data_IF_822318134690
#
_entry.id   IF_822318134690
#
_cell.length_a   1.000
_cell.length_b   1.000
_cell.length_c   1.000
_cell.angle_alpha   90.00
_cell.angle_beta   90.00
_cell.angle_gamma   90.00
#
_symmetry.space_group_name_H-M   'P 1'
#
loop_
_entity.id
_entity.type
_entity.pdbx_description
1 polymer ?
#
# COMPACT_ATOMS: atom_id res chain seq x y z
N UNK A 1 -44.10 -0.23 14.83
CA UNK A 1 -43.81 -1.15 14.99
C UNK A 1 -42.13 -1.02 14.50
N UNK A 2 -41.21 -1.07 15.16
CA UNK A 2 -40.06 -0.83 14.68
C UNK A 2 -39.45 -2.37 14.66
N UNK A 3 -39.36 -2.57 13.05
CA UNK A 3 -38.43 -3.90 12.37
C UNK A 3 -37.16 -4.29 13.23
N UNK A 4 -36.92 -5.37 13.42
CA UNK A 4 -36.05 -6.01 14.41
C UNK A 4 -35.03 -5.97 12.85
N UNK A 5 -34.53 -5.48 12.05
CA UNK A 5 -33.43 -5.46 11.29
C UNK A 5 -32.16 -4.66 11.39
N UNK A 6 -32.13 -4.11 12.72
CA UNK A 6 -31.27 -2.95 13.49
C UNK A 6 -29.78 -4.08 13.70
N UNK A 7 -29.91 -5.35 14.00
CA UNK A 7 -29.05 -6.04 14.79
C UNK A 7 -28.08 -6.67 13.99
N UNK A 8 -27.57 -6.81 13.02
CA UNK A 8 -27.08 -7.67 12.04
C UNK A 8 -26.34 -7.08 11.12
N UNK A 9 -25.66 -5.22 10.86
CA UNK A 9 -25.01 -4.75 10.17
C UNK A 9 -23.83 -4.44 11.00
N UNK A 10 -22.78 -4.79 10.45
CA UNK A 10 -20.88 -5.04 10.60
C UNK A 10 -20.56 -5.74 12.70
N UNK A 11 -19.97 -6.71 12.48
CA UNK A 11 -19.26 -7.21 13.23
C UNK A 11 -17.85 -7.10 12.46
N UNK A 12 -17.31 -5.46 11.92
CA UNK A 12 -16.29 -4.84 12.56
C UNK A 12 -15.96 -5.68 13.05
N UNK A 13 -14.66 -6.70 13.59
CA UNK A 13 -13.64 -6.54 14.65
C UNK A 13 -13.85 -5.74 15.26
N UNK A 14 -14.32 -5.45 16.47
CA UNK A 14 -14.83 -5.02 17.49
C UNK A 14 -12.98 -4.07 18.13
N UNK A 15 -12.29 -4.59 17.85
CA UNK A 15 -10.70 -4.79 17.86
C UNK A 15 -9.85 -3.79 17.35
N UNK A 16 -9.97 -3.22 16.10
CA UNK A 16 -9.20 -2.47 14.94
C UNK A 16 -9.22 -1.44 14.75
N UNK A 17 -10.45 -0.67 15.24
CA UNK A 17 -10.91 0.64 15.01
C UNK A 17 -11.62 1.54 16.07
N UNK A 18 -11.72 0.63 17.46
CA UNK A 18 -12.16 1.28 18.47
C UNK A 18 -11.47 2.55 18.88
N UNK A 19 -11.90 3.58 19.95
CA UNK A 19 -11.36 4.62 20.70
C UNK A 19 -10.35 4.02 22.13
N UNK A 20 -9.64 3.26 21.56
CA UNK A 20 -7.88 3.06 23.04
C UNK A 20 -8.30 3.47 24.22
N UNK A 21 -9.75 4.94 24.67
CA UNK A 21 -9.66 5.53 25.51
C UNK A 21 -11.04 5.31 26.04
N UNK A 22 -12.12 4.56 25.85
CA UNK A 22 -13.36 4.42 26.43
C UNK A 22 -13.06 3.42 27.98
N UNK A 23 -13.40 4.45 29.09
CA UNK A 23 -13.27 3.93 30.30
C UNK A 23 -14.20 2.94 30.79
N UNK A 24 -15.20 2.81 30.41
CA UNK A 24 -15.53 1.41 30.55
C UNK A 24 -16.45 0.55 29.29
N UNK A 25 -16.55 -0.61 29.46
CA UNK A 25 -17.08 -1.29 28.17
C UNK A 25 -18.81 -0.56 28.00
N UNK A 26 -19.47 0.05 28.21
CA UNK A 26 -20.44 0.69 28.07
C UNK A 26 -19.92 1.83 27.14
N UNK A 27 -19.22 2.26 27.17
CA UNK A 27 -18.70 3.54 27.00
C UNK A 27 -18.12 3.12 24.88
N UNK A 28 -17.63 1.96 24.90
CA UNK A 28 -17.06 1.01 23.83
C UNK A 28 -17.90 0.78 22.92
N UNK A 29 -19.06 0.57 23.58
CA UNK A 29 -20.00 -0.15 22.81
C UNK A 29 -20.97 0.66 22.54
N UNK A 30 -21.42 1.80 22.58
CA UNK A 30 -21.80 3.29 22.18
C UNK A 30 -21.18 3.79 20.91
N UNK A 31 -19.78 3.96 21.15
CA UNK A 31 -18.89 4.50 20.21
C UNK A 31 -18.94 3.84 19.08
N UNK A 32 -19.08 2.29 19.07
CA UNK A 32 -19.19 1.18 18.41
C UNK A 32 -20.56 1.56 17.33
N UNK A 33 -21.49 1.76 17.97
CA UNK A 33 -22.71 1.74 17.46
C UNK A 33 -23.13 3.26 16.85
N UNK A 34 -22.55 4.29 17.29
CA UNK A 34 -22.46 5.42 16.35
C UNK A 34 -21.52 5.07 15.27
N UNK A 35 -20.85 4.91 15.49
CA UNK A 35 -19.52 4.62 14.34
C UNK A 35 -20.18 3.98 13.25
N UNK A 36 -20.95 2.90 13.76
CA UNK A 36 -21.93 2.41 12.58
C UNK A 36 -23.10 3.33 11.74
N UNK A 37 -23.24 3.57 12.59
CA UNK A 37 -24.74 4.73 12.19
C UNK A 37 -24.00 6.26 11.19
N UNK A 38 -22.82 6.55 11.63
CA UNK A 38 -22.58 7.62 10.78
C UNK A 38 -21.93 6.91 9.40
N UNK A 39 -21.28 5.29 9.68
CA UNK A 39 -20.82 4.96 8.48
C UNK A 39 -21.89 4.80 7.34
N UNK A 40 -23.54 4.15 7.67
CA UNK A 40 -24.46 4.53 6.86
C UNK A 40 -25.61 5.49 6.29
N UNK A 41 -24.69 6.71 7.36
CA UNK A 41 -25.35 8.12 6.78
C UNK A 41 -24.53 8.66 5.99
N UNK A 42 -23.13 8.34 5.33
CA UNK A 42 -21.93 8.51 4.97
C UNK A 42 -22.39 7.90 3.74
N UNK A 43 -22.17 6.78 3.59
CA UNK A 43 -23.38 5.55 2.40
C UNK A 43 -24.20 6.11 1.87
N UNK A 44 -25.20 6.75 2.67
CA UNK A 44 -26.57 7.10 2.07
C UNK A 44 -26.18 8.68 1.48
N UNK A 45 -25.63 9.19 2.40
CA UNK A 45 -25.57 10.90 1.45
C UNK A 45 -24.44 10.55 0.14
N UNK A 46 -23.63 9.85 0.07
CA UNK A 46 -22.67 9.54 -1.08
C UNK A 46 -23.66 9.04 -1.85
N UNK A 47 -24.55 7.86 -2.04
CA UNK A 47 -25.34 7.40 -2.86
C UNK A 47 -26.64 8.41 -3.35
N UNK A 48 -27.23 9.37 -2.95
CA UNK A 48 -27.46 10.69 -2.94
C UNK A 48 -27.25 11.47 -3.81
N UNK A 49 -26.18 12.01 -3.69
CA UNK A 49 -24.81 12.36 -4.40
C UNK A 49 -24.51 12.24 -5.77
N UNK A 50 -24.98 10.73 -5.93
CA UNK A 50 -24.41 10.09 -7.14
C UNK A 50 -25.87 9.72 -8.16
N UNK A 51 -26.57 9.31 -7.60
CA UNK A 51 -28.34 10.17 -8.11
C UNK A 51 -28.23 11.51 -8.69
N UNK A 52 -28.27 12.07 -8.12
CA UNK A 52 -28.42 13.79 -8.42
C UNK A 52 -27.35 13.94 -9.54
N UNK A 53 -25.97 13.50 -9.25
CA UNK A 53 -25.43 14.05 -10.29
C UNK A 53 -25.57 13.28 -11.52
N UNK A 54 -26.03 12.18 -11.47
CA UNK A 54 -26.32 11.71 -13.22
C UNK A 54 -27.46 12.07 -13.21
N UNK A 55 -28.46 12.24 -12.94
CA UNK A 55 -29.59 12.99 -12.86
C UNK A 55 -29.60 14.59 -14.03
N UNK A 56 -28.39 15.46 -13.16
CA UNK A 56 -28.14 16.66 -13.78
C UNK A 56 -27.37 16.39 -15.09
N UNK A 57 -26.56 14.84 -15.45
CA UNK A 57 -26.22 14.62 -17.02
C UNK A 57 -24.50 15.08 -16.40
N UNK A 58 -24.32 14.85 -15.19
CA UNK A 58 -22.60 15.31 -15.31
C UNK A 58 -21.99 14.18 -15.90
N UNK A 59 -20.03 14.67 -16.03
CA UNK A 59 -19.44 13.99 -16.81
C UNK A 59 -19.22 12.67 -15.56
N UNK A 60 -19.07 11.34 -15.85
CA UNK A 60 -18.84 10.46 -14.88
C UNK A 60 -17.60 10.21 -14.20
N UNK A 61 -16.49 10.52 -15.10
CA UNK A 61 -15.07 10.77 -14.42
C UNK A 61 -15.27 12.17 -13.26
N UNK A 62 -15.92 12.57 -13.47
CA UNK A 62 -16.12 14.27 -13.40
C UNK A 62 -17.28 13.37 -11.83
N UNK A 63 -18.05 12.57 -11.81
CA UNK A 63 -18.48 12.38 -10.83
C UNK A 63 -17.56 11.36 -9.50
N UNK A 64 -16.89 10.40 -10.51
CA UNK A 64 -15.79 9.82 -9.63
C UNK A 64 -15.02 10.34 -8.62
N UNK A 65 -14.30 11.47 -9.25
CA UNK A 65 -13.55 12.49 -8.65
C UNK A 65 -14.17 13.03 -7.57
N UNK A 66 -14.94 13.28 -7.56
CA UNK A 66 -15.54 13.98 -6.47
C UNK A 66 -16.57 13.72 -5.53
N UNK A 67 -17.22 12.46 -5.75
CA UNK A 67 -17.54 11.10 -4.98
C UNK A 67 -16.14 11.07 -4.12
N UNK A 68 -14.82 10.34 -4.90
CA UNK A 68 -13.66 9.66 -3.88
C UNK A 68 -13.29 11.02 -3.24
N UNK A 69 -13.26 12.34 -3.67
CA UNK A 69 -13.19 13.73 -2.68
C UNK A 69 -13.68 13.47 -1.49
N UNK A 70 -14.86 13.15 -1.47
CA UNK A 70 -16.23 13.58 -0.42
C UNK A 70 -16.23 12.20 0.57
N UNK A 71 -16.14 11.42 -0.21
CA UNK A 71 -15.68 9.99 0.82
C UNK A 71 -14.61 10.01 1.14
N UNK A 72 -13.50 10.48 0.92
CA UNK A 72 -12.04 10.80 1.74
C UNK A 72 -12.46 12.07 2.77
N UNK A 73 -12.98 13.19 2.75
CA UNK A 73 -13.41 14.07 3.86
C UNK A 73 -14.53 13.52 4.60
N UNK A 74 -15.18 12.68 4.21
CA UNK A 74 -16.26 12.80 5.00
C UNK A 74 -15.46 11.05 6.46
N UNK A 75 -14.32 10.49 5.66
CA UNK A 75 -13.75 9.16 6.19
C UNK A 75 -12.58 10.08 7.40
N UNK A 76 -12.05 11.19 6.83
CA UNK A 76 -10.95 12.43 8.04
C UNK A 76 -12.39 12.59 9.17
N UNK A 77 -13.59 13.43 8.52
CA UNK A 77 -14.30 14.14 9.79
C UNK A 77 -14.56 12.94 10.79
N UNK A 78 -15.16 11.72 10.40
CA UNK A 78 -15.33 10.34 11.30
C UNK A 78 -14.34 10.28 12.33
N UNK A 79 -12.70 9.98 10.96
CA UNK A 79 -11.49 9.41 12.27
C UNK A 79 -11.35 10.17 12.92
N UNK A 80 -11.52 11.83 13.14
CA UNK A 80 -11.84 12.92 14.27
C UNK A 80 -12.67 12.66 15.30
N UNK A 81 -13.79 12.68 14.53
CA UNK A 81 -14.72 12.58 15.75
C UNK A 81 -14.56 11.34 16.67
N UNK A 82 -14.53 10.53 16.34
CA UNK A 82 -13.99 9.11 16.83
C UNK A 82 -12.58 8.81 17.90
N UNK A 83 -11.58 9.92 17.60
CA UNK A 83 -10.35 10.56 18.26
C UNK A 83 -9.21 9.06 17.66
N UNK A 84 -9.81 8.66 16.49
CA UNK A 84 -8.48 7.78 15.92
C UNK A 84 -7.20 8.15 16.16
N UNK A 85 -6.48 6.98 16.47
CA UNK A 85 -4.98 7.07 16.03
C UNK A 85 -4.48 7.87 14.94
N UNK A 86 -4.09 9.10 14.69
CA UNK A 86 -3.71 9.67 13.60
C UNK A 86 -4.77 9.73 12.57
N UNK A 87 -5.69 10.52 13.15
CA UNK A 87 -7.21 10.74 12.24
C UNK A 87 -6.45 12.13 11.51
N UNK A 88 -5.58 13.24 11.61
CA UNK A 88 -5.14 13.76 10.65
C UNK A 88 -4.65 13.35 9.19
N UNK A 89 -4.54 12.20 9.15
CA UNK A 89 -3.48 11.24 8.01
C UNK A 89 -5.10 10.34 7.42
N UNK A 90 -6.28 10.31 8.11
CA UNK A 90 -7.40 9.47 7.06
C UNK A 90 -7.56 10.47 5.98
N UNK A 91 -8.17 9.82 5.15
CA UNK A 91 -8.61 10.17 3.79
C UNK A 91 -7.73 11.18 2.95
N UNK A 92 -6.49 11.21 3.22
CA UNK A 92 -5.65 11.91 2.75
C UNK A 92 -5.23 11.51 1.69
N UNK A 93 -4.89 11.80 0.28
CA UNK A 93 -4.58 11.63 -0.57
C UNK A 93 -3.04 11.02 -0.62
N UNK A 94 -2.39 9.86 -0.72
CA UNK A 94 -1.11 9.80 -0.98
C UNK A 94 -0.04 10.41 -2.00
N UNK A 95 -0.87 10.47 -3.38
CA UNK A 95 -0.44 11.25 -4.64
C UNK A 95 -0.74 12.70 -4.38
N UNK A 96 -0.91 13.13 -3.32
CA UNK A 96 -1.18 14.59 -3.08
C UNK A 96 -0.20 15.04 -1.42
N UNK A 97 -0.34 14.12 -0.93
CA UNK A 97 0.35 14.56 0.13
C UNK A 97 1.68 14.92 0.32
N UNK A 98 1.89 15.82 1.08
CA UNK A 98 3.35 16.20 1.49
C UNK A 98 4.05 15.12 2.57
N UNK A 99 3.31 14.53 3.47
CA UNK A 99 3.60 13.53 3.92
C UNK A 99 5.01 12.71 3.82
N UNK A 100 5.53 12.32 4.73
CA UNK A 100 6.57 11.12 4.62
C UNK A 100 6.20 10.00 3.81
N UNK A 101 6.76 10.14 2.69
CA UNK A 101 6.81 9.17 1.41
C UNK A 101 7.35 8.01 1.90
N UNK A 102 7.78 7.31 2.96
CA UNK A 102 8.36 6.15 4.04
C UNK A 102 7.01 5.46 4.30
N UNK A 103 5.67 6.75 5.04
CA UNK A 103 5.45 6.11 5.63
C UNK A 103 3.87 5.57 4.78
N UNK A 104 3.85 6.11 3.47
CA UNK A 104 3.03 5.88 2.34
C UNK A 104 3.33 4.59 1.61
N UNK A 105 4.52 4.08 1.86
CA UNK A 105 4.47 2.96 0.76
C UNK A 105 5.11 1.97 1.15
N UNK A 106 4.74 1.58 2.60
CA UNK A 106 4.15 0.19 3.23
C UNK A 106 3.90 -0.25 4.33
N UNK A 107 3.09 -1.12 4.98
CA UNK A 107 2.77 -1.57 5.90
C UNK A 107 3.18 -2.81 6.41
N UNK A 108 3.69 -3.54 7.45
CA UNK A 108 3.63 -4.62 8.41
C UNK A 108 2.74 -5.67 8.30
N UNK A 109 2.52 -6.67 7.79
CA UNK A 109 1.22 -7.49 8.36
C UNK A 109 1.48 -7.92 9.50
N UNK A 110 1.39 -7.06 10.75
CA UNK A 110 1.46 -7.90 12.21
C UNK A 110 0.23 -7.25 12.72
N UNK A 111 0.60 -7.62 14.08
CA UNK A 111 -0.68 -6.85 15.37
C UNK A 111 -1.94 -7.29 14.55
N UNK A 112 -2.51 -6.15 14.68
CA UNK A 112 -3.93 -5.87 13.76
C UNK A 112 -4.03 -6.33 12.58
N UNK A 113 -2.96 -6.76 11.60
CA UNK A 113 -3.22 -7.32 10.34
C UNK A 113 -2.51 -9.16 10.29
N UNK A 114 -2.72 -9.51 11.67
CA UNK A 114 -1.89 -11.12 11.64
C UNK A 114 -2.49 -11.81 10.85
N UNK A 115 -4.24 -11.88 10.66
CA UNK A 115 -4.89 -12.77 9.63
C UNK A 115 -4.30 -13.07 8.55
N UNK A 116 -3.93 -10.95 8.28
CA UNK A 116 -3.50 -11.54 6.59
C UNK A 116 -2.49 -12.21 6.58
N UNK A 117 -1.16 -11.74 7.29
CA UNK A 117 -0.13 -12.46 7.37
C UNK A 117 0.16 -14.00 7.13
N UNK A 118 -0.84 -14.61 7.95
CA UNK A 118 -1.02 -15.68 8.30
C UNK A 118 -1.48 -16.66 6.89
N UNK A 119 -2.85 -15.98 6.37
CA UNK A 119 -3.18 -16.08 5.31
C UNK A 119 -2.00 -16.26 3.42
N UNK A 120 -1.25 -14.89 3.48
CA UNK A 120 -0.47 -15.00 2.66
C UNK A 120 0.71 -15.73 2.84
N UNK A 121 1.28 -15.62 3.69
CA UNK A 121 2.41 -16.68 4.33
C UNK A 121 2.06 -18.06 3.97
N UNK A 122 1.25 -18.82 3.48
CA UNK A 122 0.18 -19.93 3.37
C UNK A 122 0.51 -20.01 2.11
N UNK A 123 0.08 -18.96 1.30
CA UNK A 123 -0.08 -19.13 -0.15
C UNK A 123 1.34 -18.72 -0.69
N UNK A 124 1.99 -17.79 -0.32
CA UNK A 124 3.39 -17.68 -0.85
C UNK A 124 3.93 -18.96 -0.64
N UNK A 125 3.98 -20.01 0.61
CA UNK A 125 4.70 -21.08 1.09
C UNK A 125 4.24 -22.39 -0.06
N UNK A 126 3.17 -22.14 -0.15
CA UNK A 126 3.23 -23.84 -1.13
C UNK A 126 3.55 -23.41 -2.61
N UNK A 127 4.01 -21.91 -3.39
CA UNK A 127 4.30 -21.71 -4.60
C UNK A 127 6.14 -21.66 -3.79
N UNK A 128 6.23 -21.00 -2.79
CA UNK A 128 7.97 -21.70 -2.95
C UNK A 128 8.11 -23.26 -2.58
N UNK A 129 7.16 -23.74 -2.30
CA UNK A 129 7.40 -25.61 -2.63
C UNK A 129 7.44 -25.97 -3.85
N UNK A 130 6.62 -25.42 -4.96
CA UNK A 130 6.90 -25.57 -6.02
C UNK A 130 8.02 -25.32 -6.81
N UNK A 131 8.75 -23.41 -6.14
CA UNK A 131 9.90 -23.53 -7.20
C UNK A 131 11.31 -24.80 -6.41
N UNK A 132 10.96 -24.96 -5.31
CA UNK A 132 12.21 -25.63 -4.58
C UNK A 132 12.02 -27.07 -5.27
N UNK A 133 10.85 -27.62 -5.44
CA UNK A 133 10.71 -28.98 -6.29
C UNK A 133 10.96 -28.59 -8.26
N UNK A 134 11.05 -27.52 -8.02
CA UNK A 134 11.36 -27.01 -9.95
C UNK A 134 13.06 -26.82 -9.94
N UNK A 135 13.89 -26.53 -8.54
CA UNK A 135 15.11 -25.95 -8.44
C UNK A 135 15.37 -24.46 -9.15
N UNK A 136 13.92 -23.56 -9.26
CA UNK A 136 13.72 -22.76 -9.68
C UNK A 136 14.36 -21.08 -8.47
N UNK A 137 14.74 -20.01 -8.81
CA UNK A 137 14.64 -18.97 -8.34
C UNK A 137 14.04 -18.23 -8.29
N UNK A 138 12.74 -18.13 -9.15
CA UNK A 138 11.83 -17.39 -9.53
C UNK A 138 10.81 -18.05 -10.52
N UNK A 139 9.92 -17.98 -9.83
CA UNK A 139 8.12 -18.43 -10.76
C UNK A 139 7.28 -17.78 -10.83
N UNK A 140 6.95 -17.41 -12.00
CA UNK A 140 6.17 -16.18 -12.39
C UNK A 140 4.63 -16.98 -13.04
N UNK A 141 3.63 -16.70 -12.44
CA UNK A 141 2.77 -17.03 -12.55
C UNK A 141 1.50 -15.61 -13.96
N UNK A 142 1.16 -16.12 -14.92
CA UNK A 142 0.43 -14.71 -15.70
C UNK A 142 -1.18 -15.38 -15.47
N UNK A 143 -2.35 -14.83 -15.54
CA UNK A 143 -3.24 -14.53 -15.87
C UNK A 143 -4.17 -13.97 -16.37
N UNK A 144 -5.43 -13.69 -16.88
CA UNK A 144 -6.21 -12.79 -17.30
C UNK A 144 -7.76 -13.10 -16.98
N UNK A 145 -8.15 -11.81 -16.22
CA UNK A 145 -9.70 -11.30 -16.06
C UNK A 145 -10.34 -10.22 -16.42
N UNK A 146 -11.26 -10.25 -17.18
CA UNK A 146 -12.21 -9.03 -17.61
C UNK A 146 -11.19 -8.39 -18.59
N UNK A 147 -10.56 -8.80 -19.40
CA UNK A 147 -9.59 -8.16 -20.29
C UNK A 147 -8.11 -7.76 -19.91
N UNK A 148 -8.23 -7.95 -18.56
CA UNK A 148 -6.41 -7.44 -17.79
C UNK A 148 -5.86 -8.38 -17.61
N UNK A 149 -4.18 -8.11 -18.22
CA UNK A 149 -3.32 -9.15 -17.91
C UNK A 149 -3.35 -9.29 -16.65
N UNK A 150 -2.73 -9.93 -15.49
CA UNK A 150 -2.16 -9.80 -14.66
C UNK A 150 -0.57 -10.92 -14.22
N UNK A 151 0.32 -10.57 -13.88
CA UNK A 151 1.19 -11.85 -13.17
C UNK A 151 1.11 -11.47 -11.54
N UNK A 152 2.12 -12.36 -11.33
CA UNK A 152 2.51 -12.50 -10.02
C UNK A 152 3.95 -13.23 -10.17
N UNK A 153 4.77 -12.59 -9.86
CA UNK A 153 6.35 -12.90 -9.56
C UNK A 153 6.66 -13.15 -8.37
N UNK A 154 7.28 -14.56 -8.23
CA UNK A 154 7.71 -14.90 -6.51
C UNK A 154 9.44 -14.95 -6.87
N UNK A 155 10.29 -14.00 -6.38
CA UNK A 155 11.42 -14.59 -6.16
C UNK A 155 12.68 -14.81 -4.98
N UNK A 156 13.28 -15.41 -5.11
CA UNK A 156 13.67 -15.42 -3.82
C UNK A 156 15.42 -15.43 -4.08
N UNK A 157 16.12 -14.73 -3.09
CA UNK A 157 17.33 -14.19 -3.13
C UNK A 157 17.94 -15.27 -1.33
N UNK A 158 19.26 -15.55 -1.82
CA UNK A 158 19.95 -16.28 -0.33
C UNK A 158 20.82 -14.77 -0.06
N UNK A 159 21.08 -14.97 1.18
CA UNK A 159 21.94 -13.84 1.97
C UNK A 159 23.19 -13.60 1.01
N UNK A 160 23.99 -14.90 0.81
CA UNK A 160 25.00 -14.13 -0.16
C UNK A 160 24.76 -14.11 -1.78
N UNK A 161 23.68 -14.37 -2.08
CA UNK A 161 22.85 -13.70 -3.64
C UNK A 161 22.86 -12.34 -3.36
N UNK A 162 22.74 -11.09 -2.26
CA UNK A 162 22.84 -10.27 -1.82
C UNK A 162 24.93 -9.90 -1.65
N UNK A 163 25.50 -10.52 -2.78
CA UNK A 163 27.21 -10.29 -2.02
C UNK A 163 26.91 -8.91 -2.61
N UNK A 164 26.59 -8.08 -3.19
CA UNK A 164 26.52 -6.53 -2.57
C UNK A 164 26.15 -6.12 -1.46
N UNK A 165 26.62 -5.76 -0.19
CA UNK A 165 26.03 -5.08 0.80
C UNK A 165 25.17 -3.90 -0.35
N UNK A 166 24.37 -3.44 -0.06
CA UNK A 166 23.62 -2.80 -0.82
C UNK A 166 24.24 -1.41 -0.99
N UNK A 167 24.25 -1.37 -2.27
CA UNK A 167 25.36 -0.43 -2.75
C UNK A 167 25.43 1.16 -2.30
N UNK A 168 24.24 1.30 -1.62
CA UNK A 168 23.82 2.18 -0.94
C UNK A 168 24.06 2.65 -0.19
N UNK A 169 25.07 1.58 1.02
CA UNK A 169 25.75 2.15 2.40
C UNK A 169 26.61 2.80 2.40
N UNK A 170 27.19 2.98 1.10
CA UNK A 170 27.94 4.01 0.98
C UNK A 170 28.23 5.46 0.97
N UNK A 171 28.75 6.23 1.31
CA UNK A 171 28.77 7.52 0.98
C UNK A 171 28.59 8.19 -0.64
N UNK A 172 29.68 7.37 -1.00
CA UNK A 172 29.44 7.23 -2.87
C UNK A 172 28.29 6.92 -3.38
N UNK A 173 27.50 5.96 -2.97
CA UNK A 173 25.92 5.82 -3.31
C UNK A 173 25.08 7.03 -2.59
N UNK A 174 25.16 6.95 -1.36
CA UNK A 174 24.72 8.19 -1.35
C UNK A 174 25.00 9.64 -2.12
N UNK A 175 25.93 9.94 -2.66
CA UNK A 175 26.05 10.88 -3.37
C UNK A 175 26.16 10.24 -5.42
N UNK A 176 25.86 9.21 -5.67
CA UNK A 176 25.01 8.75 -6.65
C UNK A 176 23.31 9.15 -6.70
N UNK A 177 23.40 8.76 -5.34
CA UNK A 177 21.58 8.56 -5.41
C UNK A 177 21.46 10.28 -5.61
N UNK A 178 22.00 11.08 -4.84
CA UNK A 178 21.74 12.81 -4.99
C UNK A 178 21.84 13.35 -5.93
N UNK A 179 22.44 12.95 -7.19
CA UNK A 179 22.82 13.27 -8.39
C UNK A 179 21.62 12.80 -9.19
N UNK A 180 21.51 11.92 -9.54
CA UNK A 180 20.66 10.89 -9.49
C UNK A 180 18.92 11.58 -9.14
N UNK A 181 18.38 12.28 -7.94
CA UNK A 181 17.49 12.74 -7.96
C UNK A 181 17.80 14.03 -7.80
N UNK A 182 18.94 14.78 -8.33
CA UNK A 182 19.25 16.73 -8.77
C UNK A 182 18.39 16.86 -7.56
N UNK A 183 19.77 16.38 -6.60
CA UNK A 183 19.73 17.27 -5.17
C UNK A 183 21.55 17.41 -4.95
N UNK A 184 21.47 19.16 -4.04
CA UNK A 184 22.88 18.81 -3.52
C UNK A 184 23.09 17.62 -2.05
N UNK A 185 23.74 17.14 -2.27
CA UNK A 185 24.37 16.19 -0.91
C UNK A 185 24.80 17.49 -0.01
N UNK A 186 24.69 16.93 1.21
CA UNK A 186 24.99 17.15 2.62
C UNK A 186 25.82 17.29 2.49
N UNK A 187 27.17 17.72 3.07
CA UNK A 187 28.51 17.51 3.22
C UNK A 187 27.98 16.57 4.81
N UNK A 188 28.49 15.25 4.73
CA UNK A 188 28.50 14.09 5.64
C UNK A 188 30.11 15.22 6.65
N UNK A 189 29.64 15.51 7.63
CA UNK A 189 30.56 16.26 8.79
C UNK A 189 31.85 15.85 7.93
N UNK A 190 31.99 16.61 7.08
CA UNK A 190 33.63 17.07 6.51
C UNK A 190 34.44 17.85 7.53
N UNK A 191 33.76 18.85 8.05
CA UNK A 191 34.51 19.15 8.91
C UNK A 191 35.62 18.66 10.24
N UNK A 192 35.22 17.75 10.65
CA UNK A 192 35.69 16.85 11.58
C UNK A 192 36.78 16.40 11.11
N UNK A 193 36.63 15.68 9.40
CA UNK A 193 37.89 15.55 8.68
C UNK A 193 38.73 16.57 8.09
N UNK A 194 38.29 18.07 8.05
CA UNK A 194 39.14 18.78 7.78
C UNK A 194 40.17 19.39 9.27
N UNK A 195 39.51 18.92 10.35
CA UNK A 195 40.51 19.13 11.89
C UNK A 195 41.12 18.25 11.89
N UNK A 196 40.82 17.13 11.18
CA UNK A 196 42.01 16.05 11.88
C UNK A 196 42.75 16.27 10.27
N UNK A 197 42.60 17.05 9.19
CA UNK A 197 43.63 17.07 8.31
C UNK A 197 44.61 18.32 8.55
N UNK A 198 43.73 19.19 9.13
CA UNK A 198 44.53 20.90 9.64
C UNK A 198 45.61 19.78 10.87
N UNK A 199 45.39 19.18 11.38
CA UNK A 199 46.48 18.30 11.98
C UNK A 199 47.30 18.49 11.40
N UNK A 200 47.79 17.96 10.30
CA UNK A 200 48.77 17.48 9.62
C UNK A 200 49.22 18.63 8.90
N UNK A 201 48.90 19.64 8.69
CA UNK A 201 49.40 21.01 7.89
C UNK A 201 50.70 21.73 8.72
N UNK A 202 50.61 21.02 10.12
CA UNK A 202 51.52 21.74 10.95
C UNK A 202 53.22 20.64 11.44
N UNK A 203 52.61 19.60 10.50
CA UNK A 203 54.02 18.70 10.19
C UNK A 203 54.39 18.67 9.17
N UNK A 204 56.03 18.47 8.84
CA UNK A 204 56.91 19.08 8.25
C UNK A 204 56.97 17.45 7.27
N UNK A 205 55.77 16.87 6.60
CA UNK A 205 55.85 15.72 6.06
C UNK A 205 56.04 16.43 4.07
N UNK A 206 56.82 15.87 3.78
CA UNK A 206 57.20 16.20 2.01
C UNK A 206 55.72 16.30 0.82
N UNK A 207 55.90 17.23 0.14
CA UNK A 207 54.91 17.15 -0.89
C UNK A 207 53.87 16.13 -0.98
N UNK A 208 54.90 15.08 -2.03
CA UNK A 208 54.39 14.26 -2.39
C UNK A 208 53.91 12.90 -1.20
N UNK A 209 54.45 12.80 -0.16
CA UNK A 209 54.02 12.00 0.55
C UNK A 209 52.57 12.41 1.02
N UNK A 210 52.36 13.74 1.23
CA UNK A 210 50.87 14.45 1.33
C UNK A 210 49.80 13.98 0.23
N UNK A 211 50.26 14.28 -1.09
CA UNK A 211 49.56 13.93 -1.84
C UNK A 211 49.28 12.65 -1.72
N UNK A 212 50.09 11.13 -1.63
CA UNK A 212 50.11 10.00 -1.55
C UNK A 212 48.90 9.92 -0.61
N UNK A 213 49.20 10.69 0.78
CA UNK A 213 48.28 10.27 2.10
C UNK A 213 46.97 10.86 1.70
N UNK A 214 47.09 12.26 1.11
CA UNK A 214 45.34 12.52 0.83
C UNK A 214 44.98 11.40 -0.60
N UNK A 215 45.33 10.99 -1.54
CA UNK A 215 45.02 10.13 -2.27
C UNK A 215 44.45 8.59 -1.36
N UNK A 216 45.40 8.05 -0.81
CA UNK A 216 45.16 7.07 0.04
C UNK A 216 44.30 7.07 1.08
N UNK A 217 44.08 8.27 1.77
CA UNK A 217 42.90 9.15 2.60
C UNK A 217 41.18 9.21 1.97
N UNK A 218 41.22 9.60 0.72
CA UNK A 218 40.17 9.76 -0.03
C UNK A 218 40.17 8.31 -0.64
N UNK A 219 40.53 7.41 -0.84
CA UNK A 219 40.65 6.28 -1.03
C UNK A 219 39.77 5.72 -0.20
N UNK A 220 40.29 5.77 1.23
CA UNK A 220 40.01 4.90 2.51
C UNK A 220 38.82 5.77 2.94
N UNK A 221 38.08 6.70 2.94
CA UNK A 221 36.87 7.60 2.91
C UNK A 221 35.89 6.96 2.01
N UNK A 222 36.03 6.56 0.70
CA UNK A 222 35.68 6.02 -0.21
C UNK A 222 34.41 5.08 0.46
N UNK A 223 35.60 4.01 1.13
CA UNK A 223 35.88 2.72 1.79
C UNK A 223 35.44 2.87 3.65
N UNK A 224 35.74 3.69 4.29
CA UNK A 224 35.54 4.38 5.46
C UNK A 224 34.61 5.05 6.47
N UNK A 225 33.72 4.03 7.12
CA UNK A 225 32.67 4.54 8.29
C UNK A 225 32.21 5.37 7.95
N UNK A 226 32.08 6.16 6.94
CA UNK A 226 30.60 7.14 7.61
C UNK A 226 29.69 6.60 8.77
N UNK A 227 29.41 6.96 9.69
CA UNK A 227 28.10 6.53 10.37
C UNK A 227 27.30 6.26 9.78
N UNK A 228 26.83 4.51 9.66
CA UNK A 228 25.95 4.10 8.71
C UNK A 228 25.04 4.14 8.86
N UNK A 229 24.44 4.57 10.24
CA UNK A 229 23.13 5.35 10.58
C UNK A 229 22.84 6.75 9.99
N UNK A 230 23.89 7.38 9.86
CA UNK A 230 23.77 8.70 8.96
C UNK A 230 23.42 8.70 7.61
N UNK A 231 24.29 8.26 6.81
CA UNK A 231 23.88 7.44 5.50
C UNK A 231 22.52 7.20 5.35
N UNK A 232 22.40 6.11 5.98
CA UNK A 232 20.87 5.34 6.43
C UNK A 232 19.43 6.66 7.19
N UNK A 233 19.55 7.84 7.63
CA UNK A 233 19.60 8.59 7.74
C UNK A 233 18.90 9.75 6.25
N UNK A 234 19.75 10.11 5.88
CA UNK A 234 20.28 10.90 4.53
C UNK A 234 19.36 10.52 3.52
N UNK A 235 19.58 8.94 3.24
CA UNK A 235 18.59 7.88 2.55
C UNK A 235 17.65 8.08 2.85
N UNK A 236 17.01 7.87 3.92
CA UNK A 236 15.58 8.32 4.28
C UNK A 236 15.24 9.58 4.08
N UNK A 237 15.86 10.92 3.96
CA UNK A 237 15.66 11.40 3.97
C UNK A 237 15.43 11.97 2.13
N UNK A 238 16.20 11.36 1.60
CA UNK A 238 15.57 11.19 -0.06
C UNK A 238 14.26 10.54 -0.30
N UNK A 239 14.00 9.63 0.59
CA UNK A 239 12.41 8.96 0.30
C UNK A 239 11.49 10.18 0.78
N UNK A 240 11.49 10.46 1.64
CA UNK A 240 10.40 11.80 1.75
C UNK A 240 10.19 12.59 1.32
N UNK A 241 11.25 13.10 0.43
CA UNK A 241 11.27 13.81 -0.95
C UNK A 241 10.75 13.99 -2.29
N UNK A 242 9.32 14.01 -2.28
CA UNK A 242 8.95 13.29 -3.41
C UNK A 242 9.29 13.85 -4.80
N UNK A 243 9.81 14.85 -5.02
CA UNK A 243 10.65 15.51 -6.11
C UNK A 243 11.90 14.89 -6.39
N UNK A 244 12.45 14.63 -5.23
CA UNK A 244 13.27 13.93 -5.64
C UNK A 244 13.33 12.44 -6.06
N UNK A 245 12.46 11.94 -5.52
CA UNK A 245 11.89 10.40 -5.75
C UNK A 245 11.57 10.25 -7.61
N UNK A 246 11.19 11.37 -7.82
CA UNK A 246 10.29 11.97 -9.20
C UNK A 246 11.97 11.78 -10.08
N UNK A 247 12.70 12.82 -9.53
CA UNK A 247 14.03 12.53 -10.61
C UNK A 247 14.69 11.64 -10.83
N UNK A 248 15.12 10.45 -9.30
CA UNK A 248 15.23 9.05 -9.21
C UNK A 248 14.92 8.54 -10.13
N UNK A 249 13.31 8.47 -10.23
CA UNK A 249 12.35 7.51 -10.96
C UNK A 249 12.87 7.93 -12.70
N UNK A 250 12.59 8.99 -13.14
CA UNK A 250 12.91 9.46 -14.34
C UNK A 250 14.54 9.00 -15.02
N UNK A 251 15.67 9.50 -14.29
CA UNK A 251 16.71 9.64 -14.32
C UNK A 251 17.61 7.73 -14.28
N UNK A 252 16.91 6.97 -13.42
CA UNK A 252 17.36 5.60 -12.87
C UNK A 252 16.17 4.61 -12.20
N UNK A 253 14.86 4.05 -13.04
CA UNK A 253 14.18 3.33 -12.58
C UNK A 253 14.92 2.22 -11.90
N UNK A 254 15.95 1.66 -12.24
CA UNK A 254 16.63 0.51 -11.53
C UNK A 254 16.96 1.05 -9.89
N UNK A 255 17.58 2.49 -9.96
CA UNK A 255 18.06 3.06 -9.03
C UNK A 255 16.51 2.96 -7.73
N UNK A 256 15.42 3.53 -8.52
CA UNK A 256 14.92 3.83 -7.43
C UNK A 256 14.03 3.02 -7.20
N UNK A 257 13.64 1.62 -8.07
CA UNK A 257 13.09 0.57 -6.86
C UNK A 257 14.33 0.25 -6.72
N UNK A 258 15.43 0.20 -6.77
CA UNK A 258 16.55 -0.59 -5.90
C UNK A 258 16.50 -0.01 -4.04
N UNK A 259 16.60 1.47 -4.36
CA UNK A 259 16.10 2.02 -2.93
C UNK A 259 14.82 2.31 -2.49
N UNK A 260 13.43 1.68 -3.01
CA UNK A 260 12.50 1.46 -2.71
C UNK A 260 12.39 -0.36 -1.99
N UNK A 261 12.53 -1.39 -2.47
CA UNK A 261 13.15 -2.32 -1.89
C UNK A 261 14.17 -2.20 -0.36
N UNK A 262 15.58 -2.06 -0.47
CA UNK A 262 16.14 -1.32 0.21
C UNK A 262 15.48 -0.98 1.47
N UNK A 263 15.02 0.29 1.44
CA UNK A 263 13.73 0.85 2.86
C UNK A 263 13.15 -0.46 3.39
N UNK A 264 12.47 -1.18 2.73
CA UNK A 264 11.84 -2.36 3.02
C UNK A 264 12.51 -2.99 3.84
N UNK A 265 13.73 -3.49 3.08
CA UNK A 265 14.82 -4.72 3.92
C UNK A 265 15.26 -3.89 5.06
N UNK A 266 15.34 -2.93 5.26
CA UNK A 266 16.22 -2.29 6.43
C UNK A 266 14.81 -2.33 7.45
N UNK A 267 14.17 -2.29 7.47
CA UNK A 267 12.81 -2.38 8.15
C UNK A 267 12.64 -3.88 9.03
N UNK A 268 13.42 -4.36 7.99
CA UNK A 268 13.04 -5.96 8.97
C UNK A 268 14.32 -5.71 9.35
N UNK A 269 15.50 -5.34 8.93
CA UNK A 269 16.90 -5.57 9.89
C UNK A 269 17.10 -4.78 11.59
N UNK A 270 15.95 -3.75 11.40
CA UNK A 270 15.83 -2.96 12.76
C UNK A 270 14.64 -3.83 13.63
N UNK A 271 13.81 -4.48 13.10
CA UNK A 271 13.33 -5.91 13.95
C UNK A 271 13.86 -6.98 14.27
N UNK A 272 14.24 -7.26 15.72
CA UNK A 272 14.63 -8.16 16.61
C UNK A 272 15.47 -9.08 15.95
N UNK A 273 14.59 -9.78 14.59
CA UNK A 273 15.04 -10.85 13.54
C UNK A 273 16.45 -11.05 13.29
N UNK A 274 17.42 -10.18 13.09
CA UNK A 274 18.62 -10.09 12.60
C UNK A 274 19.51 -10.14 14.40
N UNK A 275 19.24 -9.55 15.66
CA UNK A 275 19.93 -9.51 16.77
C UNK A 275 19.48 -11.28 17.54
N UNK A 276 18.66 -12.15 17.05
CA UNK A 276 18.20 -13.27 17.64
C UNK A 276 18.45 -14.47 16.60
N UNK A 277 19.23 -14.44 15.36
CA UNK A 277 19.45 -15.01 13.95
C UNK A 277 20.88 -14.76 13.41
N UNK A 278 21.56 -15.41 12.64
CA UNK A 278 21.99 -15.05 11.85
C UNK A 278 22.01 -14.72 10.53
N UNK A 279 22.18 -13.73 9.51
CA UNK A 279 21.45 -13.56 8.53
C UNK A 279 21.62 -14.53 7.63
N UNK A 280 22.86 -15.43 7.53
CA UNK A 280 23.03 -16.14 6.61
C UNK A 280 22.34 -17.34 6.17
N UNK A 281 21.34 -17.53 7.82
CA UNK A 281 20.48 -18.33 7.88
C UNK A 281 18.92 -18.16 7.33
N UNK A 282 18.36 -17.12 6.52
CA UNK A 282 18.08 -16.31 6.03
C UNK A 282 17.58 -16.44 4.14
N UNK A 283 16.68 -16.69 3.91
CA UNK A 283 16.03 -16.17 2.24
C UNK A 283 15.23 -14.94 2.53
N UNK A 284 15.76 -14.07 1.45
CA UNK A 284 14.69 -12.82 1.07
C UNK A 284 13.22 -13.14 0.17
N UNK A 285 12.64 -13.19 0.48
CA UNK A 285 10.87 -13.84 -0.63
C UNK A 285 10.23 -12.62 -0.82
N UNK A 286 10.74 -12.60 -2.29
CA UNK A 286 9.53 -10.91 -2.90
C UNK A 286 8.68 -11.34 -3.80
N UNK A 287 7.78 -11.02 -3.50
CA UNK A 287 6.40 -11.21 -4.86
C UNK A 287 6.04 -9.85 -5.49
N UNK A 288 5.70 -9.82 -6.49
CA UNK A 288 5.25 -8.41 -6.98
C UNK A 288 3.59 -8.83 -7.84
N UNK A 289 3.10 -8.54 -7.75
CA UNK A 289 1.95 -8.41 -8.43
C UNK A 289 2.00 -7.49 -9.21
N UNK A 290 1.53 -7.70 -10.71
CA UNK A 290 1.19 -6.95 -11.84
C UNK A 290 0.05 -6.66 -12.80
N UNK A 291 -0.64 -5.77 -12.63
CA UNK A 291 -1.58 -5.61 -12.95
C UNK A 291 -2.09 -4.42 -14.49
N UNK A 292 -2.60 -4.79 -15.69
CA UNK A 292 -2.74 -3.96 -16.65
C UNK A 292 -3.56 -2.62 -16.55
N UNK A 293 -2.89 -1.64 -16.44
CA UNK A 293 -3.75 -0.42 -16.54
C UNK A 293 -3.42 0.53 -17.89
N UNK A 294 -4.26 0.69 -18.31
CA UNK A 294 -4.07 1.66 -19.95
C UNK A 294 -3.23 0.92 -21.01
N UNK A 295 -3.38 -0.25 -20.72
CA UNK A 295 -2.71 -1.60 -21.92
C UNK A 295 -0.79 -1.60 -21.51
N UNK A 296 -1.01 -1.20 -20.20
CA UNK A 296 0.55 -1.29 -19.53
C UNK A 296 0.67 -2.16 -18.39
N UNK A 297 1.66 -2.97 -18.15
CA UNK A 297 1.89 -3.93 -17.11
C UNK A 297 2.83 -2.94 -16.06
N UNK A 298 1.80 -2.98 -14.85
CA UNK A 298 2.87 -2.06 -13.30
C UNK A 298 2.82 -2.76 -12.38
N UNK A 299 4.09 -2.74 -11.76
CA UNK A 299 3.79 -3.08 -10.00
C UNK A 299 2.65 -2.56 -9.45
N UNK A 300 1.90 -3.59 -8.93
CA UNK A 300 0.94 -2.96 -8.10
C UNK A 300 0.62 -3.34 -6.21
N UNK A 301 1.23 -4.03 -6.15
CA UNK A 301 1.50 -4.55 -4.85
C UNK A 301 2.46 -5.61 -4.90
N UNK A 302 3.93 -5.51 -4.01
CA UNK A 302 4.65 -5.96 -3.59
C UNK A 302 4.80 -6.53 -2.45
N UNK A 303 5.50 -7.78 -1.94
CA UNK A 303 5.32 -8.31 -0.92
C UNK A 303 6.78 -8.96 -0.87
N UNK A 304 7.02 -8.77 0.88
CA UNK A 304 8.89 -8.80 0.91
C UNK A 304 8.30 -9.59 2.54
N UNK A 305 9.22 -10.64 2.61
CA UNK A 305 9.41 -11.24 4.32
C UNK A 305 11.03 -12.11 3.71
N UNK A 306 10.91 -12.99 5.29
CA UNK A 306 12.25 -13.28 5.29
C UNK A 306 11.91 -14.89 5.62
N UNK A 307 12.56 -15.82 4.89
CA UNK A 307 12.05 -17.46 5.33
C UNK A 307 13.99 -17.90 6.18
N UNK A 308 13.41 -18.01 7.20
CA UNK A 308 14.74 -18.70 7.46
C UNK A 308 14.56 -20.32 7.27
N UNK A 309 15.94 -20.46 6.63
CA UNK A 309 15.81 -21.73 5.86
C UNK A 309 16.00 -22.98 6.23
N UNK A 310 15.44 -23.35 7.63
CA UNK A 310 14.95 -24.68 8.51
C UNK A 310 13.51 -24.71 8.80
N UNK A 311 12.93 -23.48 8.35
CA UNK A 311 11.46 -23.19 8.86
C UNK A 311 10.56 -22.77 8.11
N UNK A 312 9.19 -22.84 7.79
CA UNK A 312 7.98 -22.11 7.49
C UNK A 312 7.96 -20.64 7.58
N UNK A 313 7.48 -20.06 6.73
CA UNK A 313 6.96 -18.25 6.64
C UNK A 313 6.29 -18.02 7.92
N UNK A 314 5.30 -19.34 8.71
CA UNK A 314 4.21 -18.57 9.51
C UNK A 314 4.81 -18.05 10.44
N UNK A 315 6.34 -18.21 11.08
CA UNK A 315 7.02 -17.58 11.59
C UNK A 315 7.37 -15.87 11.42
N UNK A 316 6.88 -15.67 9.75
CA UNK A 316 7.59 -14.11 10.12
C UNK A 316 6.59 -13.24 9.29
N UNK A 317 6.66 -11.96 9.65
CA UNK A 317 5.89 -11.03 9.12
C UNK A 317 5.92 -10.68 7.98
N UNK A 318 5.54 -10.37 6.99
CA UNK A 318 5.42 -10.26 5.54
C UNK A 318 4.99 -8.69 5.50
N UNK A 319 5.97 -7.84 4.73
CA UNK A 319 5.94 -6.36 4.56
C UNK A 319 5.16 -6.00 3.42
N UNK A 320 3.65 -5.79 3.38
CA UNK A 320 3.70 -4.84 1.99
C UNK A 320 4.10 -3.50 1.62
N UNK A 321 4.78 -3.74 0.24
CA UNK A 321 4.96 -2.36 -0.30
C UNK A 321 3.82 -1.98 -1.50
N UNK A 322 3.10 -1.12 -1.22
CA UNK A 322 1.76 -0.50 -1.44
C UNK A 322 2.24 -0.25 -3.04
N UNK A 323 0.90 0.40 -4.06
CA UNK A 323 1.79 0.83 -5.16
C UNK A 323 2.92 2.03 -4.92
N UNK A 324 3.14 2.57 -6.23
CA UNK A 324 3.95 3.47 -6.22
C UNK A 324 3.05 4.82 -6.61
N UNK A 325 2.94 5.70 -5.56
CA UNK A 325 2.04 6.77 -5.45
C UNK A 325 1.99 7.62 -6.98
N UNK A 326 3.16 7.24 -7.63
CA UNK A 326 3.40 8.42 -9.05
C UNK A 326 2.45 7.58 -10.02
N UNK A 327 1.50 6.61 -9.57
CA UNK A 327 1.24 5.81 -10.44
C UNK A 327 -0.68 5.47 -10.02
N UNK A 328 -0.99 6.43 -8.61
CA UNK A 328 -2.50 6.35 -8.28
C UNK A 328 -3.26 7.06 -9.21
N UNK A 329 -2.63 8.14 -9.31
CA UNK A 329 -3.68 9.25 -10.72
C UNK A 329 -4.08 8.05 -11.99
N UNK A 330 -3.10 7.51 -12.52
CA UNK A 330 -3.26 6.63 -13.44
C UNK A 330 -4.14 5.70 -13.27
N UNK A 331 -4.03 5.07 -12.16
CA UNK A 331 -4.99 3.69 -11.84
C UNK A 331 -6.06 4.46 -11.68
N UNK A 332 -6.47 5.57 -10.63
CA UNK A 332 -7.78 6.26 -10.63
C UNK A 332 -8.63 6.67 -12.17
N UNK A 333 -7.79 7.22 -12.85
CA UNK A 333 -8.55 7.09 -13.97
C UNK A 333 -9.22 5.91 -14.65
N UNK A 334 -8.06 4.59 -14.78
CA UNK A 334 -8.95 3.48 -15.03
C UNK A 334 -9.69 3.06 -14.07
N UNK A 335 -10.11 3.21 -13.30
CA UNK A 335 -10.99 2.73 -12.31
C UNK A 335 -12.27 3.59 -12.34
N UNK A 336 -11.96 5.15 -12.66
CA UNK A 336 -13.20 5.57 -13.40
C UNK A 336 -14.12 5.59 -14.81
N UNK A 337 -13.13 4.93 -15.84
CA UNK A 337 -13.62 4.14 -16.68
C UNK A 337 -14.10 3.11 -16.14
N UNK A 338 -14.06 2.16 -15.38
CA UNK A 338 -14.83 1.27 -14.41
C UNK A 338 -16.13 1.49 -14.20
N UNK A 339 -15.82 2.81 -13.07
CA UNK A 339 -17.32 3.51 -12.89
C UNK A 339 -18.02 3.73 -13.61
N UNK A 340 -18.11 4.41 -14.31
CA UNK A 340 -18.39 4.57 -15.81
C UNK A 340 -19.81 3.12 -16.50
N UNK A 341 -18.93 2.36 -16.42
CA UNK A 341 -19.21 1.44 -16.96
C UNK A 341 -20.13 0.81 -16.16
N UNK A 342 -20.05 1.31 -14.64
CA UNK A 342 -21.16 0.75 -13.39
C UNK A 342 -22.44 1.52 -13.78
N UNK A 343 -21.96 2.89 -13.77
CA UNK A 343 -23.31 3.86 -14.36
C UNK A 343 -24.27 3.58 -15.07
N UNK A 344 -23.82 3.31 -16.49
CA UNK A 344 -24.48 2.75 -17.58
C UNK A 344 -25.27 1.40 -17.47
N UNK A 345 -24.52 0.20 -16.08
CA UNK A 345 -25.85 -0.42 -16.65
C UNK A 345 -27.20 -0.81 -16.36
N UNK A 346 -27.30 -1.55 -17.39
CA UNK A 346 -29.62 -1.28 -17.44
C UNK A 346 -29.35 -2.77 -16.91
N UNK A 347 -29.80 -3.14 -15.84
CA UNK A 347 -31.03 -4.38 -15.49
C UNK A 347 -31.56 -5.19 -16.66
N UNK A 348 -32.13 -4.06 -17.61
CA UNK A 348 -32.99 -4.19 -18.39
C UNK A 348 -32.58 -5.17 -19.71
N UNK A 349 -30.96 -5.50 -20.23
CA UNK A 349 -30.56 -6.01 -21.39
C UNK A 349 -29.12 -6.45 -20.67
N UNK A 350 -28.52 -5.96 -19.36
CA UNK A 350 -27.37 -6.34 -18.89
C UNK A 350 -27.26 -7.64 -17.99
N UNK A 351 -26.54 -8.26 -17.22
CA UNK A 351 -26.64 -9.39 -16.75
C UNK A 351 -26.12 -8.70 -15.64
N UNK A 352 -26.26 -9.36 -14.28
CA UNK A 352 -26.00 -8.85 -13.11
C UNK A 352 -24.36 -9.42 -13.00
N UNK A 353 -24.00 -10.40 -13.16
CA UNK A 353 -23.14 -11.33 -13.13
C UNK A 353 -21.56 -9.72 -14.04
N UNK A 354 -22.04 -8.90 -14.89
CA UNK A 354 -21.33 -7.70 -15.56
C UNK A 354 -20.78 -6.64 -14.27
N UNK A 355 -22.12 -6.24 -13.44
CA UNK A 355 -22.11 -5.58 -12.48
C UNK A 355 -21.46 -5.83 -11.78
N UNK A 356 -21.48 -7.14 -10.93
CA UNK A 356 -20.69 -7.34 -9.77
C UNK A 356 -19.14 -7.58 -10.23
N UNK A 357 -18.75 -8.21 -11.51
CA UNK A 357 -17.51 -8.22 -11.97
C UNK A 357 -17.10 -6.80 -12.46
N UNK A 358 -17.17 -5.98 -12.41
CA UNK A 358 -16.76 -4.41 -12.85
C UNK A 358 -16.90 -3.91 -11.68
N UNK A 359 -17.55 -4.34 -10.58
CA UNK A 359 -17.39 -3.79 -8.78
C UNK A 359 -16.47 -4.65 -8.35
N UNK A 360 -16.26 -5.91 -8.82
CA UNK A 360 -15.20 -6.47 -8.10
C UNK A 360 -13.89 -6.05 -8.85
N UNK A 361 -13.63 -5.61 -9.89
CA UNK A 361 -12.37 -4.76 -10.54
C UNK A 361 -12.16 -3.85 -9.96
N UNK A 362 -12.59 -2.66 -9.78
CA UNK A 362 -12.99 -2.05 -8.65
C UNK A 362 -12.30 -1.75 -7.56
N UNK A 363 -13.13 -3.16 -6.99
CA UNK A 363 -12.41 -2.94 -5.72
C UNK A 363 -10.89 -3.34 -4.98
N UNK A 364 -10.68 -4.27 -6.40
CA UNK A 364 -9.13 -4.81 -6.66
C UNK A 364 -8.56 -3.84 -6.99
N UNK A 365 -8.79 -3.21 -7.69
CA UNK A 365 -8.03 -2.20 -8.22
C UNK A 365 -7.64 -0.63 -7.40
N UNK A 366 -9.01 -0.41 -6.46
CA UNK A 366 -8.67 0.09 -5.49
C UNK A 366 -7.57 -0.68 -4.15
N UNK A 367 -8.08 -1.45 -3.55
CA UNK A 367 -7.72 -2.21 -2.59
C UNK A 367 -5.90 -2.35 -3.09
N UNK A 368 -5.45 -2.31 -4.44
CA UNK A 368 -3.84 -2.37 -4.54
C UNK A 368 -3.46 -0.85 -4.61
N UNK A 369 -4.03 0.03 -5.32
CA UNK A 369 -3.66 1.81 -5.48
C UNK A 369 -3.35 2.13 -4.54
N UNK A 370 -4.43 1.82 -2.93
CA UNK A 370 -4.61 2.19 -1.60
C UNK A 370 -4.80 3.59 -1.20
N UNK A 371 -5.22 4.41 -2.18
CA UNK A 371 -4.78 5.92 -2.69
C UNK A 371 -5.03 7.14 -1.88
N UNK A 372 -5.16 6.57 -0.07
CA UNK A 372 -5.24 7.22 0.94
C UNK A 372 -4.17 6.61 2.00
N UNK A 373 -3.44 7.63 2.42
CA UNK A 373 -2.15 7.54 3.66
C UNK A 373 -3.19 6.38 4.67
N UNK A 374 -3.82 6.99 5.08
CA UNK A 374 -4.91 5.92 6.12
C UNK A 374 -6.75 6.37 5.47
N UNK A 375 -7.36 4.72 5.48
CA UNK A 375 -8.67 4.77 5.53
C UNK A 375 -8.85 4.38 4.24
N UNK A 376 -8.17 4.41 3.32
CA UNK A 376 -8.31 3.37 1.98
C UNK A 376 -9.43 2.28 2.14
N UNK A 377 -9.36 1.23 2.68
CA UNK A 377 -9.92 -0.41 2.63
C UNK A 377 -11.36 0.61 3.31
N UNK A 378 -12.02 1.38 4.35
CA UNK A 378 -13.12 2.22 4.65
C UNK A 378 -13.71 2.50 3.53
N UNK A 379 -12.77 3.68 3.03
CA UNK A 379 -13.23 4.28 1.44
C UNK A 379 -13.39 3.30 0.37
N UNK A 380 -13.31 1.96 -0.27
CA UNK A 380 -13.43 1.25 -0.67
C UNK A 380 -14.65 0.70 -0.56
N UNK A 381 -14.98 0.08 0.81
CA UNK A 381 -16.18 -0.52 0.72
C UNK A 381 -17.45 0.42 0.77
N UNK A 382 -16.99 1.44 1.35
CA UNK A 382 -18.27 2.91 1.41
C UNK A 382 -18.70 2.84 -0.27
N UNK A 383 -17.75 3.13 -1.00
CA UNK A 383 -17.83 3.42 -2.43
C UNK A 383 -18.35 1.85 -2.73
N UNK A 384 -18.19 0.74 -3.09
CA UNK A 384 -18.98 -0.26 -2.91
C UNK A 384 -20.27 -0.69 -3.20
N UNK A 385 -20.61 -0.06 -1.34
CA UNK A 385 -22.05 -0.04 -0.58
C UNK A 385 -22.86 1.00 -1.85
N UNK A 386 -22.17 2.20 -2.12
CA UNK A 386 -22.45 3.28 -2.88
C UNK A 386 -22.95 3.02 -4.19
N UNK A 387 -22.02 2.08 -5.26
CA UNK A 387 -22.36 1.87 -6.67
C UNK A 387 -23.15 0.39 -6.26
N UNK A 388 -23.64 -0.09 -5.32
CA UNK A 388 -24.61 -1.21 -5.20
C UNK A 388 -25.61 -0.87 -4.93
N UNK A 389 -26.02 0.21 -3.65
CA UNK A 389 -27.43 0.92 -3.73
C UNK A 389 -27.57 2.41 -5.15
N UNK A 390 -27.02 2.99 -5.86
CA UNK A 390 -27.53 3.03 -6.64
C UNK A 390 -27.97 2.12 -7.61
N UNK A 391 -27.83 1.06 -7.82
CA UNK A 391 -28.69 0.08 -8.34
C UNK A 391 -29.91 -0.78 -7.52
N UNK A 392 -30.19 -0.36 -6.74
CA UNK A 392 -31.00 -1.03 -5.93
C UNK A 392 -30.71 -2.19 -5.19
N UNK A 393 -29.42 -2.31 -4.90
CA UNK A 393 -28.78 -3.23 -3.83
C UNK A 393 -28.50 -2.68 -3.10
N UNK A 394 -28.88 -3.33 -1.20
CA UNK A 394 -28.10 -3.44 -0.43
C UNK A 394 -27.00 -4.60 -0.57
N UNK A 395 -25.72 -4.58 0.34
CA UNK A 395 -24.83 -5.32 0.36
C UNK A 395 -24.78 -5.56 1.85
N UNK A 396 -23.87 -7.03 2.11
CA UNK A 396 -23.71 -7.42 3.34
C UNK A 396 -22.24 -8.31 2.92
N UNK A 397 -21.09 -8.35 4.37
CA UNK A 397 -20.09 -8.94 3.76
C UNK A 397 -20.39 -10.22 4.84
N UNK A 398 -19.89 -11.64 4.28
CA UNK A 398 -19.72 -12.80 4.87
C UNK A 398 -18.83 -12.38 6.10
N UNK A 399 -19.40 -12.89 7.22
CA UNK A 399 -18.09 -12.63 8.41
C UNK A 399 -17.08 -13.63 8.43
N UNK A 400 -17.12 -14.39 8.03
CA UNK A 400 -15.63 -14.78 7.46
C UNK A 400 -14.35 -14.23 6.16
N UNK A 401 -15.20 -13.28 5.62
CA UNK A 401 -14.75 -12.69 4.75
C UNK A 401 -14.19 -11.03 4.64
N UNK A 402 -13.20 -10.67 4.31
CA UNK A 402 -12.91 -8.92 4.17
C UNK A 402 -12.20 -8.70 2.56
N UNK A 403 -13.26 -8.36 1.73
CA UNK A 403 -13.31 -8.15 0.55
C UNK A 403 -11.86 -7.25 -0.01
N UNK A 404 -11.18 -6.40 0.76
CA UNK A 404 -10.16 -5.49 0.49
C UNK A 404 -8.79 -6.68 1.09
N UNK A 405 -8.93 -7.44 1.43
CA UNK A 405 -8.02 -8.43 2.19
C UNK A 405 -7.81 -9.26 0.75
N UNK A 406 -8.80 -9.72 0.48
CA UNK A 406 -9.09 -11.00 -0.47
C UNK A 406 -7.86 -10.66 -1.45
N UNK A 407 -9.00 -9.21 -2.03
CA UNK A 407 -8.04 -8.24 -3.26
C UNK A 407 -6.29 -8.55 -3.04
N UNK A 408 -6.02 -8.22 -2.31
CA UNK A 408 -4.15 -7.99 -1.83
C UNK A 408 -3.70 -9.38 -2.10
N UNK A 409 -4.47 -10.42 -1.11
CA UNK A 409 -3.91 -11.87 -0.99
C UNK A 409 -4.21 -12.83 -2.46
N UNK A 410 -5.01 -12.77 -3.35
CA UNK A 410 -5.56 -12.99 -4.35
C UNK A 410 -5.15 -12.73 -5.66
N UNK A 411 -4.80 -13.80 -6.71
CA UNK A 411 -4.28 -13.12 -8.08
C UNK A 411 -6.01 -12.74 -8.52
N UNK A 412 -5.68 -11.37 -9.57
CA UNK A 412 -7.43 -10.88 -9.96
C UNK A 412 -8.08 -11.86 -10.44
N UNK A 413 -7.88 -12.99 -11.21
CA UNK A 413 -8.71 -13.88 -11.82
C UNK A 413 -9.45 -15.15 -10.42
N UNK A 414 -8.89 -15.65 -9.61
CA UNK A 414 -9.10 -15.74 -8.34
C UNK A 414 -10.19 -15.16 -7.72
N UNK A 415 -10.00 -14.11 -7.13
CA UNK A 415 -10.22 -12.64 -6.65
C UNK A 415 -11.72 -12.57 -7.18
N UNK A 416 -12.08 -12.21 -9.00
CA UNK A 416 -13.13 -11.75 -9.62
C UNK A 416 -13.99 -12.93 -9.02
N UNK A 417 -13.60 -14.08 -9.76
CA UNK A 417 -14.41 -15.98 -9.66
C UNK A 417 -14.90 -15.58 -7.76
N UNK A 418 -14.05 -15.54 -7.05
CA UNK A 418 -14.86 -15.94 -5.48
C UNK A 418 -15.37 -14.22 -4.68
N UNK A 419 -15.16 -13.49 -5.52
CA UNK A 419 -15.79 -12.16 -5.11
C UNK A 419 -17.48 -12.36 -4.90
N UNK A 420 -18.45 -12.93 -5.92
CA UNK A 420 -19.82 -12.97 -5.75
C UNK A 420 -20.16 -14.43 -4.67
N UNK A 421 -19.39 -14.48 -3.90
CA UNK A 421 -19.22 -15.46 -2.93
C UNK A 421 -19.14 -14.99 -1.42
N UNK A 422 -18.79 -13.65 -1.83
CA UNK A 422 -17.74 -12.81 -0.16
C UNK A 422 -19.26 -11.97 0.11
N UNK A 423 -19.98 -11.57 -0.75
CA UNK A 423 -20.87 -10.59 -0.80
C UNK A 423 -22.24 -10.74 -1.15
N UNK A 424 -22.93 -10.47 -0.34
CA UNK A 424 -24.35 -10.79 0.14
C UNK A 424 -25.22 -9.85 -0.50
N UNK A 425 -26.28 -9.63 -1.62
CA UNK A 425 -26.83 -8.78 -2.24
C UNK A 425 -28.46 -8.81 -2.14
N UNK A 426 -28.71 -7.77 -1.60
CA UNK A 426 -30.52 -7.63 -1.22
C UNK A 426 -31.11 -6.65 -2.00
N UNK A 427 -32.04 -6.70 -3.04
CA UNK A 427 -32.92 -6.13 -3.41
C UNK A 427 -33.47 -5.35 -3.00
N UNK A 428 -33.67 -3.46 -3.00
CA UNK A 428 -34.33 -2.84 -2.24
C UNK A 428 -35.38 -2.88 -2.86
N UNK A 429 -36.88 -3.01 -2.28
CA UNK A 429 -37.51 -2.85 -2.54
C UNK A 429 -38.13 -1.81 -2.44
N UNK A 430 -37.97 -0.17 -2.59
CA UNK A 430 -38.49 1.05 -3.20
C UNK A 430 -40.03 0.71 -2.82
N UNK A 431 -41.04 0.49 -1.74
CA UNK A 431 -42.04 1.14 -1.57
C UNK A 431 -42.04 2.10 -1.94
N UNK A 432 -42.82 2.44 -2.82
CA UNK A 432 -43.09 3.66 -3.59
C UNK A 432 -43.41 5.24 -2.96
N UNK A 433 -42.93 5.31 -2.55
CA UNK A 433 -43.49 6.04 -0.94
C UNK A 433 -42.94 7.49 -0.94
N UNK A 434 -41.81 7.68 -1.43
CA UNK A 434 -41.02 8.99 -1.15
C UNK A 434 -40.73 9.91 -2.68
N UNK A 435 -41.01 9.50 -3.84
CA UNK A 435 -40.61 10.60 -5.09
C UNK A 435 -41.73 10.92 -5.83
N UNK A 436 -42.77 10.72 -4.96
CA UNK A 436 -43.96 11.99 -5.27
C UNK A 436 -44.39 13.02 -4.39
N UNK A 437 -43.28 13.93 -4.47
CA UNK A 437 -43.41 15.08 -3.68
C UNK A 437 -44.19 16.20 -4.86
N UNK A 438 -45.18 17.27 -3.72
CA UNK A 438 -46.50 17.28 -4.26
C UNK A 438 -46.34 18.09 -6.03
#
# INVERSE_FOLDING_TARGET
>A
MRSAASNYFFKLEPSRFAPQKADSELEHTLQQEDYIQQVEANITEATVFLENSVKEGKNPIEIFNDLLSRLGKMRHELALKHKTEKAELFGVRRDLSTAPWSTSLRTKLCGPYQNYNTRLSSDIQKHLETMQEQKSKELRIEGKALNKKTSMTIKYWNYKDLDQPPQYNSFKAYKQLCQLCEIAHKPLDQEEFNREFVMFEGQNIPPEKREAMRVRHSEMYDNATTDVNEVIHEINQLLVNKEAMRNLKKNSIEDYNGLKMRSSMTSFHLDKVATKYSMEKFNWVHVTVRTEIKKRMYAFSQYLTLQHISKDLSDFNIELIHQDPFLIEETLDDIAGLFKTVLEWDKSCDSETDLVNTIALINYEFSHAAPFIRGSAAIGEWLEHTLYRYHGFTIQYKDTCNVNMEALTLPLEEFVTQYPSMVERTSIHWETSYLSGP
#
